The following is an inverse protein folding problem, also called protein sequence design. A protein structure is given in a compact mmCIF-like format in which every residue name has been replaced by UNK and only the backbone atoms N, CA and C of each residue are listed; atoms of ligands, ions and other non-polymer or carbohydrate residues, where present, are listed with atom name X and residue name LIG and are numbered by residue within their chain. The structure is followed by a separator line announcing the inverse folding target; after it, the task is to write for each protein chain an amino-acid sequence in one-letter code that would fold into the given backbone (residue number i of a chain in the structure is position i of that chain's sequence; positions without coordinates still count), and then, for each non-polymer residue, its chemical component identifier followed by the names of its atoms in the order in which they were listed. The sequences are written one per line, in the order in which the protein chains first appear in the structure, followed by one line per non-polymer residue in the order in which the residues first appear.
data_IF_556923244482
#
_entry.id   IF_556923244482
#
_cell.length_a   1.000
_cell.length_b   1.000
_cell.length_c   1.000
_cell.angle_alpha   90.00
_cell.angle_beta   90.00
_cell.angle_gamma   90.00
#
_symmetry.space_group_name_H-M   'P 1'
#
loop_
_entity.id
_entity.type
_entity.pdbx_description
1 polymer ?
#
# COMPACT_ATOMS: atom_id res chain seq x y z
N UNK A 1 29.09 -29.38 -70.91
CA UNK A 1 27.36 -29.25 -70.12
C UNK A 1 27.09 -30.00 -68.82
N UNK A 2 27.00 -31.34 -68.61
CA UNK A 2 26.85 -31.72 -67.67
C UNK A 2 27.46 -31.57 -66.04
N UNK A 3 28.94 -31.44 -66.53
CA UNK A 3 29.59 -30.45 -65.52
C UNK A 3 29.05 -29.16 -64.39
N UNK A 4 28.83 -28.70 -65.78
CA UNK A 4 28.24 -27.42 -65.21
C UNK A 4 26.45 -27.50 -64.29
N UNK A 5 25.78 -27.93 -65.05
CA UNK A 5 24.77 -28.17 -64.41
C UNK A 5 24.61 -29.06 -62.58
N UNK A 6 25.48 -29.88 -62.99
CA UNK A 6 25.82 -30.80 -61.24
C UNK A 6 26.71 -29.54 -60.34
N UNK A 7 27.38 -28.84 -60.79
CA UNK A 7 27.71 -27.88 -60.17
C UNK A 7 26.56 -27.08 -59.52
N UNK A 8 26.14 -26.23 -60.08
CA UNK A 8 24.71 -25.40 -60.03
C UNK A 8 23.78 -25.99 -59.48
N UNK A 9 23.38 -27.17 -59.14
CA UNK A 9 22.11 -28.35 -58.14
C UNK A 9 23.19 -28.41 -57.00
N UNK A 10 24.32 -28.83 -56.84
CA UNK A 10 25.02 -28.57 -55.50
C UNK A 10 25.02 -27.31 -55.23
N UNK A 11 25.54 -26.24 -56.05
CA UNK A 11 25.52 -25.62 -55.00
C UNK A 11 23.82 -24.50 -54.59
N UNK A 12 22.79 -24.89 -55.14
CA UNK A 12 21.75 -24.95 -55.07
C UNK A 12 20.89 -25.65 -53.46
N UNK A 13 21.35 -26.61 -53.44
CA UNK A 13 21.26 -27.40 -52.57
C UNK A 13 22.24 -27.18 -51.36
N UNK A 14 23.01 -26.67 -50.95
CA UNK A 14 23.80 -25.83 -50.15
C UNK A 14 23.04 -24.43 -49.60
N UNK A 15 22.92 -23.92 -50.63
CA UNK A 15 22.04 -22.20 -50.19
C UNK A 15 21.12 -22.95 -49.69
N UNK A 16 20.05 -23.80 -49.90
CA UNK A 16 18.93 -24.12 -49.42
C UNK A 16 19.37 -24.83 -48.17
N UNK A 17 20.14 -25.33 -47.58
CA UNK A 17 20.36 -26.11 -46.39
C UNK A 17 20.67 -24.79 -45.11
N UNK A 18 21.76 -23.72 -46.05
CA UNK A 18 21.61 -22.14 -45.13
C UNK A 18 20.75 -21.72 -44.52
N UNK A 19 19.95 -21.72 -45.41
CA UNK A 19 18.04 -21.08 -45.18
C UNK A 19 17.71 -21.35 -44.23
N UNK A 20 17.39 -22.83 -44.50
CA UNK A 20 16.63 -24.05 -43.48
C UNK A 20 17.48 -23.20 -42.21
N UNK A 21 18.54 -24.06 -41.89
CA UNK A 21 19.25 -23.77 -40.84
C UNK A 21 19.22 -22.38 -40.50
N UNK A 22 19.57 -21.02 -40.72
CA UNK A 22 19.27 -19.92 -40.19
C UNK A 22 17.86 -20.06 -39.96
N UNK A 23 16.85 -20.31 -40.58
CA UNK A 23 15.11 -20.36 -40.11
C UNK A 23 14.98 -20.66 -38.90
N UNK A 24 15.49 -22.00 -38.66
CA UNK A 24 15.77 -22.71 -37.34
C UNK A 24 16.08 -22.23 -36.15
N UNK A 25 17.05 -21.80 -36.31
CA UNK A 25 17.77 -20.34 -35.49
C UNK A 25 17.16 -19.52 -35.36
N UNK A 26 16.42 -18.46 -36.15
CA UNK A 26 15.56 -17.53 -36.24
C UNK A 26 14.30 -17.76 -35.13
N UNK A 27 14.02 -18.90 -35.43
CA UNK A 27 12.94 -20.05 -34.35
C UNK A 27 12.97 -20.27 -33.09
N UNK A 28 14.25 -20.55 -32.99
CA UNK A 28 14.72 -20.79 -31.52
C UNK A 28 15.00 -19.35 -31.08
N UNK A 29 15.40 -18.65 -31.38
CA UNK A 29 15.87 -17.69 -30.54
C UNK A 29 14.60 -16.96 -30.32
N UNK A 30 13.50 -16.63 -31.59
CA UNK A 30 12.27 -16.33 -31.23
C UNK A 30 11.70 -16.92 -29.77
N UNK A 31 11.77 -18.12 -29.90
CA UNK A 31 10.81 -19.12 -28.81
C UNK A 31 11.75 -18.88 -27.04
N UNK A 32 12.79 -18.65 -27.46
CA UNK A 32 13.47 -18.61 -25.92
C UNK A 32 13.78 -17.10 -25.15
N UNK A 33 13.05 -15.83 -26.49
CA UNK A 33 12.93 -14.89 -25.90
C UNK A 33 11.20 -14.63 -25.81
N UNK A 34 10.29 -15.23 -26.22
CA UNK A 34 8.89 -15.44 -25.59
C UNK A 34 9.36 -15.75 -24.32
N UNK A 35 9.82 -16.90 -23.92
CA UNK A 35 9.86 -17.92 -22.91
C UNK A 35 10.49 -17.08 -21.77
N UNK A 36 12.06 -16.19 -21.94
CA UNK A 36 12.29 -15.04 -20.90
C UNK A 36 11.17 -14.32 -20.73
N UNK A 37 10.54 -13.44 -21.75
CA UNK A 37 9.79 -12.55 -21.11
C UNK A 37 8.22 -13.21 -20.61
N UNK A 38 8.06 -14.16 -20.46
CA UNK A 38 7.24 -14.49 -20.05
C UNK A 38 7.65 -15.20 -18.31
N UNK A 39 8.94 -15.77 -18.36
CA UNK A 39 9.22 -15.42 -17.08
C UNK A 39 9.41 -14.51 -16.14
N UNK A 40 9.65 -13.17 -17.57
CA UNK A 40 10.16 -11.84 -16.47
C UNK A 40 8.61 -11.18 -15.86
N UNK A 41 7.40 -11.59 -16.42
CA UNK A 41 6.44 -10.94 -15.84
C UNK A 41 5.87 -12.12 -15.03
N UNK A 42 6.14 -13.62 -14.80
CA UNK A 42 5.94 -14.18 -13.99
C UNK A 42 7.02 -13.55 -12.45
N UNK A 43 7.50 -13.51 -12.53
CA UNK A 43 8.75 -12.92 -11.61
C UNK A 43 7.83 -11.54 -10.88
N UNK A 44 7.76 -10.61 -11.59
CA UNK A 44 6.90 -9.56 -11.73
C UNK A 44 5.81 -9.75 -10.55
N UNK A 45 5.03 -10.62 -11.41
CA UNK A 45 3.52 -10.87 -10.85
C UNK A 45 3.91 -11.33 -9.28
N UNK A 46 4.91 -12.52 -9.53
CA UNK A 46 5.52 -12.61 -7.67
C UNK A 46 5.95 -11.77 -6.61
N UNK A 47 6.74 -11.00 -7.23
CA UNK A 47 7.25 -9.81 -6.22
C UNK A 47 6.35 -9.59 -6.38
N UNK A 48 5.15 -8.82 -6.76
CA UNK A 48 4.23 -7.81 -7.07
C UNK A 48 2.98 -8.48 -5.50
N UNK A 49 2.98 -9.73 -5.58
CA UNK A 49 2.04 -10.76 -4.60
C UNK A 49 2.80 -10.65 -3.17
N UNK A 50 4.22 -10.57 -3.21
CA UNK A 50 4.86 -10.72 -2.17
C UNK A 50 4.56 -9.72 -0.99
N UNK A 51 4.88 -8.22 -1.95
CA UNK A 51 4.98 -7.03 -1.48
C UNK A 51 3.86 -6.94 -1.18
N UNK A 52 2.48 -7.36 -1.79
CA UNK A 52 0.76 -7.17 -1.29
C UNK A 52 0.61 -7.96 0.44
N UNK A 53 0.93 -9.16 -0.12
CA UNK A 53 1.19 -10.50 1.11
C UNK A 53 1.62 -8.97 2.71
N UNK A 54 2.93 -8.89 1.98
CA UNK A 54 3.76 -7.83 3.00
C UNK A 54 2.93 -6.82 3.97
N UNK A 55 2.54 -6.42 3.28
CA UNK A 55 1.64 -4.84 3.28
C UNK A 55 0.50 -5.26 4.43
N UNK A 56 -0.23 -6.19 3.96
CA UNK A 56 -1.42 -6.61 4.72
C UNK A 56 -0.73 -7.62 5.44
N UNK A 57 -0.90 -7.14 7.08
CA UNK A 57 -0.22 -7.39 8.23
C UNK A 57 -0.32 -8.81 8.51
N UNK A 58 -0.06 -9.74 8.74
CA UNK A 58 -0.81 -11.31 8.53
C UNK A 58 -1.39 -11.20 10.00
N UNK A 59 -0.50 -11.43 11.04
CA UNK A 59 -1.10 -11.08 12.50
C UNK A 59 -2.66 -10.28 12.85
N UNK A 60 -2.58 -8.71 12.20
CA UNK A 60 -4.06 -8.23 12.02
C UNK A 60 -5.02 -9.41 11.03
N UNK A 61 -4.58 -9.69 10.00
CA UNK A 61 -5.51 -10.67 9.63
C UNK A 61 -6.06 -11.61 10.31
N UNK A 62 -5.38 -12.55 11.37
CA UNK A 62 -5.13 -13.40 12.11
C UNK A 62 -6.25 -13.17 12.95
N UNK A 63 -5.78 -12.03 13.74
CA UNK A 63 -6.39 -11.45 15.14
C UNK A 63 -8.27 -11.00 14.54
N UNK A 64 -8.19 -10.57 13.59
CA UNK A 64 -9.62 -10.15 12.56
C UNK A 64 -10.53 -11.44 11.95
N UNK A 65 -9.94 -12.51 12.22
CA UNK A 65 -10.43 -13.81 11.59
C UNK A 65 -10.84 -14.42 13.13
N UNK A 66 -10.22 -14.18 13.82
CA UNK A 66 -10.84 -15.01 15.33
C UNK A 66 -11.68 -14.41 16.32
N UNK A 67 -11.62 -12.78 15.80
CA UNK A 67 -12.18 -12.49 16.46
C UNK A 67 -13.93 -12.19 15.44
N UNK A 68 -14.09 -12.15 14.77
CA UNK A 68 -15.08 -12.72 13.90
C UNK A 68 -15.81 -14.06 13.91
N UNK A 69 -14.55 -15.05 14.14
CA UNK A 69 -15.21 -16.67 14.12
C UNK A 69 -15.88 -16.51 16.05
N UNK A 70 -15.19 -15.73 17.18
CA UNK A 70 -15.76 -15.55 17.94
C UNK A 70 -17.10 -15.16 18.05
N UNK A 71 -17.64 -14.25 17.31
CA UNK A 71 -18.76 -13.48 17.61
C UNK A 71 -20.23 -13.88 16.65
N UNK A 72 -19.33 -14.93 15.62
CA UNK A 72 -20.42 -15.80 15.25
C UNK A 72 -20.95 -17.05 16.18
N UNK A 73 -20.94 -16.80 17.10
CA UNK A 73 -21.62 -17.89 18.78
C UNK A 73 -22.20 -16.92 19.21
N UNK A 74 -21.98 -15.15 19.07
CA UNK A 74 -22.76 -14.49 20.16
C UNK A 74 -23.19 -13.54 19.66
N UNK A 75 -23.21 -12.53 18.49
CA UNK A 75 -24.16 -12.32 17.88
C UNK A 75 -23.26 -12.25 16.24
N UNK A 76 -24.54 -12.88 15.49
CA UNK A 76 -24.87 -13.68 14.23
C UNK A 76 -24.37 -11.90 13.39
N UNK A 77 -25.15 -10.62 13.65
CA UNK A 77 -25.37 -9.62 12.81
C UNK A 77 -24.18 -8.69 12.73
N UNK A 78 -23.16 -8.85 14.27
CA UNK A 78 -22.39 -7.94 14.36
C UNK A 78 -21.12 -8.79 13.92
N UNK A 79 -21.07 -10.44 13.50
CA UNK A 79 -20.05 -10.97 13.10
C UNK A 79 -20.43 -10.64 11.48
N UNK A 80 -21.17 -10.41 10.69
CA UNK A 80 -21.68 -10.20 9.13
C UNK A 80 -21.09 -8.77 9.18
N UNK A 81 -21.69 -7.68 9.72
CA UNK A 81 -21.36 -6.42 9.86
C UNK A 81 -19.58 -6.32 9.69
N UNK A 82 -18.78 -7.40 10.38
CA UNK A 82 -17.20 -7.52 10.68
C UNK A 82 -17.07 -8.00 9.21
N UNK A 83 -17.52 -8.93 8.72
CA UNK A 83 -16.83 -9.74 7.81
C UNK A 83 -16.94 -8.79 6.70
N UNK A 84 -18.28 -7.74 6.23
CA UNK A 84 -18.57 -6.60 5.36
C UNK A 84 -16.86 -5.75 4.89
N UNK A 85 -17.10 -5.37 6.71
CA UNK A 85 -15.78 -4.45 7.09
C UNK A 85 -14.27 -4.99 6.58
N UNK A 86 -14.09 -6.33 6.89
CA UNK A 86 -13.01 -7.14 6.74
C UNK A 86 -12.27 -7.04 5.13
N UNK A 87 -13.65 -7.32 4.29
CA UNK A 87 -13.89 -7.54 3.15
C UNK A 87 -13.49 -6.27 2.15
N UNK A 88 -14.45 -5.22 2.97
CA UNK A 88 -14.05 -3.90 2.18
C UNK A 88 -12.98 -3.61 2.58
N UNK A 89 -11.93 -3.61 3.63
CA UNK A 89 -10.66 -3.28 3.86
C UNK A 89 -9.62 -3.97 2.71
N UNK A 90 -9.57 -5.45 2.89
CA UNK A 90 -8.92 -5.85 1.84
C UNK A 90 -9.20 -5.63 0.63
N UNK A 91 -10.38 -5.47 -0.17
CA UNK A 91 -10.29 -4.66 -0.88
C UNK A 91 -9.71 -3.20 -1.65
N UNK A 92 -9.94 -2.53 -0.81
CA UNK A 92 -9.25 -1.36 -0.77
C UNK A 92 -7.78 -0.85 -0.30
N UNK A 93 -7.35 -2.22 0.35
CA UNK A 93 -5.65 -2.77 -0.04
C UNK A 93 -5.51 -3.17 -1.28
N UNK A 94 -6.05 -4.11 -2.05
CA UNK A 94 -6.03 -4.03 -3.41
C UNK A 94 -6.34 -3.70 -4.49
N UNK A 95 -6.95 -2.32 -4.34
CA UNK A 95 -7.04 -1.39 -5.11
C UNK A 95 -5.66 -0.23 -4.89
N UNK A 96 -5.08 0.35 -3.96
CA UNK A 96 -4.32 0.68 -3.75
C UNK A 96 -3.24 0.49 -4.50
N UNK A 97 -2.94 -1.34 -4.85
CA UNK A 97 -1.69 -1.41 -4.86
C UNK A 97 -1.29 -1.04 -6.58
N UNK A 98 -2.95 -0.66 -7.27
CA UNK A 98 -3.16 -0.54 -8.79
C UNK A 98 -2.71 0.83 -8.60
N UNK A 99 -2.80 1.52 -7.81
CA UNK A 99 -3.15 3.13 -8.19
C UNK A 99 -1.53 4.00 -7.58
N UNK A 100 -0.86 4.24 -8.53
CA UNK A 100 0.49 5.32 -8.40
C UNK A 100 0.35 6.56 -8.45
N UNK A 101 -0.60 7.18 -8.57
CA UNK A 101 -1.04 8.20 -8.58
C UNK A 101 -1.73 8.43 -6.87
N UNK A 102 -2.58 9.76 -6.97
CA UNK A 102 -3.46 10.55 -5.64
C UNK A 102 -4.55 9.67 -5.82
N UNK A 103 -5.51 9.54 -4.86
CA UNK A 103 -6.78 8.80 -4.71
C UNK A 103 -7.75 10.53 -4.14
N UNK A 104 -8.81 10.49 -3.87
CA UNK A 104 -9.39 11.49 -3.42
C UNK A 104 -9.54 11.05 -1.68
N UNK A 105 -9.18 12.21 -0.83
CA UNK A 105 -9.21 11.63 0.95
C UNK A 105 -10.21 10.87 1.16
N UNK A 106 -11.47 11.22 0.84
CA UNK A 106 -12.39 10.57 1.01
C UNK A 106 -12.53 9.16 0.97
N UNK A 107 -11.89 8.73 0.05
CA UNK A 107 -11.65 7.34 -0.62
C UNK A 107 -10.74 6.78 1.05
N UNK A 108 -9.64 7.07 0.67
CA UNK A 108 -8.76 6.84 1.96
C UNK A 108 -9.27 6.91 3.28
N UNK A 109 -10.11 8.00 3.56
CA UNK A 109 -10.91 7.58 4.61
C UNK A 109 -11.78 7.00 5.20
N UNK A 110 -12.36 6.19 4.02
CA UNK A 110 -13.56 5.33 4.09
C UNK A 110 -12.42 4.10 4.45
N UNK A 111 -11.73 3.76 3.34
CA UNK A 111 -10.61 2.53 4.04
C UNK A 111 -10.16 2.31 5.10
N UNK A 112 -9.65 3.67 6.07
CA UNK A 112 -9.10 3.97 7.16
C UNK A 112 -10.47 3.89 8.33
N UNK A 113 -11.19 4.09 8.22
CA UNK A 113 -12.62 3.87 9.07
C UNK A 113 -12.74 1.90 9.03
N UNK A 114 -12.40 1.49 7.70
CA UNK A 114 -12.94 -0.52 8.27
C UNK A 114 -11.74 -0.84 9.11
N UNK A 115 -10.47 -0.42 8.78
CA UNK A 115 -9.37 -0.53 9.52
C UNK A 115 -10.09 -0.57 11.12
N UNK A 116 -10.01 0.75 11.56
CA UNK A 116 -10.55 1.36 12.88
C UNK A 116 -11.86 0.18 13.18
N UNK A 117 -13.03 -0.18 12.65
CA UNK A 117 -13.74 -0.58 12.64
C UNK A 117 -13.59 -2.03 13.38
N UNK A 118 -13.12 -2.45 12.64
CA UNK A 118 -12.29 -3.98 13.16
C UNK A 118 -11.32 -3.52 14.12
N UNK A 119 -10.80 -2.99 14.23
CA UNK A 119 -9.82 -2.72 15.45
C UNK A 119 -10.62 -2.42 16.97
N UNK A 120 -11.69 -1.43 16.71
CA UNK A 120 -12.89 -1.20 17.91
C UNK A 120 -13.53 -2.61 17.96
N UNK A 121 -14.12 -3.28 16.95
CA UNK A 121 -14.66 -5.02 17.59
C UNK A 121 -13.30 -5.68 18.14
N UNK A 122 -12.34 -5.40 18.23
CA UNK A 122 -11.33 -6.45 18.89
C UNK A 122 -11.14 -5.57 20.44
N UNK A 123 -10.78 -4.44 20.50
CA UNK A 123 -10.06 -3.51 21.53
C UNK A 123 -11.31 -2.96 22.60
N UNK A 124 -13.13 -3.08 21.78
CA UNK A 124 -13.77 -2.64 22.40
C UNK A 124 -13.24 -1.31 23.30
N UNK A 125 -13.89 -1.10 24.11
CA UNK A 125 -14.28 0.24 25.24
C UNK A 125 -12.52 0.98 25.05
N UNK A 126 -11.56 -0.36 25.43
CA UNK A 126 -10.14 0.73 25.46
C UNK A 126 -9.19 1.27 23.60
N UNK A 127 -10.26 1.38 23.05
CA UNK A 127 -10.06 2.17 21.30
C UNK A 127 -10.96 3.28 21.09
N UNK A 128 -11.16 4.65 21.40
CA UNK A 128 -11.89 5.32 20.78
C UNK A 128 -10.72 6.27 20.20
N UNK A 129 -11.68 6.37 18.22
CA UNK A 129 -11.23 7.19 17.63
C UNK A 129 -12.28 8.18 17.09
N UNK A 130 -11.82 9.43 17.02
CA UNK A 130 -12.46 10.51 16.96
C UNK A 130 -12.16 10.77 15.05
N UNK A 131 -13.42 11.01 14.49
CA UNK A 131 -12.76 11.31 13.20
C UNK A 131 -13.46 12.86 13.20
N UNK A 132 -12.51 14.16 13.17
CA UNK A 132 -13.21 15.55 12.62
C UNK A 132 -12.48 16.17 11.68
N UNK A 133 -12.84 15.86 10.57
CA UNK A 133 -12.63 15.88 9.03
C UNK A 133 -13.66 17.04 8.66
N UNK A 134 -13.67 18.49 8.82
CA UNK A 134 -14.83 19.50 8.05
C UNK A 134 -13.78 19.55 6.37
N UNK A 135 -12.66 19.37 6.05
CA UNK A 135 -12.18 19.39 5.12
C UNK A 135 -11.51 18.21 4.20
N UNK A 136 -12.70 17.99 3.39
CA UNK A 136 -12.48 16.51 2.72
C UNK A 136 -11.91 16.69 1.14
N UNK A 137 -12.30 17.80 0.29
CA UNK A 137 -11.82 17.84 -0.90
C UNK A 137 -10.38 18.27 -1.73
N UNK A 138 -9.89 17.24 -1.61
CA UNK A 138 -8.00 16.91 -2.21
C UNK A 138 -8.25 15.85 -2.09
N UNK A 139 -6.57 15.42 -2.28
CA UNK A 139 -6.58 13.90 -3.14
C UNK A 139 -4.82 13.93 -2.12
N UNK A 140 -4.42 12.65 -2.12
CA UNK A 140 -3.59 12.11 -1.45
C UNK A 140 -3.20 10.60 -2.07
N UNK A 141 -2.06 9.97 -2.13
CA UNK A 141 -1.46 8.92 -2.21
C UNK A 141 -2.09 8.18 -1.69
N UNK A 142 -2.58 6.60 -2.13
CA UNK A 142 -2.99 5.94 -1.36
C UNK A 142 -2.53 4.96 -0.25
N UNK A 143 -2.79 4.15 0.76
CA UNK A 143 -1.63 3.81 1.91
C UNK A 143 -1.26 4.98 3.14
N UNK A 144 -2.15 6.22 3.02
CA UNK A 144 -1.31 7.43 3.49
C UNK A 144 -1.86 7.07 4.71
N UNK A 145 -3.15 7.55 5.03
CA UNK A 145 -3.68 7.63 6.41
C UNK A 145 -3.30 6.62 7.17
N UNK A 146 -3.68 5.44 6.48
CA UNK A 146 -4.40 3.96 7.30
C UNK A 146 -2.97 3.83 8.07
N UNK A 147 -1.73 3.56 7.70
CA UNK A 147 -0.35 3.51 8.33
C UNK A 147 -0.25 4.27 9.49
N UNK A 148 -0.46 5.71 9.34
CA UNK A 148 -0.42 6.47 11.13
C UNK A 148 -1.51 6.29 11.48
N UNK A 149 -2.57 5.74 11.29
CA UNK A 149 -3.72 5.57 12.29
C UNK A 149 -3.30 4.41 13.25
N UNK A 150 -2.98 3.09 12.61
CA UNK A 150 -2.19 1.68 12.58
C UNK A 150 -1.23 2.25 13.40
N UNK A 151 -0.25 2.88 13.55
CA UNK A 151 0.51 3.41 14.25
C UNK A 151 0.41 3.87 15.77
N UNK A 152 -0.63 4.87 15.45
CA UNK A 152 -1.20 5.41 16.46
C UNK A 152 -2.16 4.56 17.51
N UNK A 153 -2.87 3.24 16.79
CA UNK A 153 -3.74 2.38 17.63
C UNK A 153 -2.53 1.21 18.24
N UNK A 154 -1.64 0.56 17.64
CA UNK A 154 -0.85 -0.42 18.06
C UNK A 154 0.20 -0.45 18.56
N UNK A 155 0.98 1.05 18.73
CA UNK A 155 1.87 1.20 19.16
C UNK A 155 2.05 2.23 20.31
N UNK A 156 0.77 3.30 19.78
CA UNK A 156 0.65 4.48 21.01
C UNK A 156 -0.23 3.99 21.74
N UNK A 157 -1.91 4.14 21.88
CA UNK A 157 -2.83 3.33 22.69
C UNK A 157 -3.15 2.44 23.38
N UNK A 158 -3.08 1.20 22.71
CA UNK A 158 -3.06 0.02 23.30
C UNK A 158 -1.60 -0.76 23.49
N UNK A 159 -0.68 0.36 23.83
CA UNK A 159 0.35 -0.07 24.81
C UNK A 159 0.04 0.47 26.36
N UNK A 160 -1.02 0.89 26.37
CA UNK A 160 -1.69 1.62 27.23
C UNK A 160 -2.28 0.60 28.36
N UNK A 161 -2.59 0.46 29.46
CA UNK A 161 -3.62 -0.63 30.23
C UNK A 161 -4.62 -0.07 30.10
N UNK A 162 -4.70 0.95 29.93
CA UNK A 162 -5.89 1.55 30.18
C UNK A 162 -6.77 2.62 28.51
N UNK A 163 -6.05 1.45 27.48
CA UNK A 163 -6.04 2.44 26.65
C UNK A 163 -6.06 3.51 26.18
N UNK A 164 -6.94 4.33 25.12
CA UNK A 164 -7.03 6.01 24.65
C UNK A 164 -7.37 6.05 23.95
N UNK A 165 -7.37 7.03 23.18
CA UNK A 165 -7.52 8.18 22.03
C UNK A 165 -6.82 8.08 20.86
N UNK A 166 -6.93 7.97 19.68
CA UNK A 166 -6.75 8.36 18.07
C UNK A 166 -7.74 9.62 17.73
N UNK A 167 -7.13 11.06 17.31
CA UNK A 167 -7.92 11.90 17.00
C UNK A 167 -7.56 12.14 15.40
N UNK A 168 -8.46 12.04 14.43
CA UNK A 168 -8.13 12.27 13.26
C UNK A 168 -8.44 13.44 12.90
N UNK A 169 -7.89 14.44 12.50
CA UNK A 169 -8.46 16.07 12.16
C UNK A 169 -8.01 16.56 10.80
N UNK A 170 -9.08 17.46 10.04
CA UNK A 170 -8.49 18.27 8.91
C UNK A 170 -8.87 19.30 8.64
N UNK A 171 -7.99 20.17 8.22
CA UNK A 171 -8.16 21.74 8.17
C UNK A 171 -7.45 22.22 6.53
N UNK A 172 -7.40 23.42 6.74
CA UNK A 172 -6.91 23.91 5.44
C UNK A 172 -6.06 25.68 5.60
N UNK A 173 -4.73 25.66 5.49
CA UNK A 173 -4.09 26.73 5.09
C UNK A 173 -4.30 27.51 3.69
N UNK A 174 -3.91 28.83 3.70
CA UNK A 174 -3.94 29.53 2.27
C UNK A 174 -3.13 28.61 1.00
N UNK A 175 -2.17 27.82 1.81
CA UNK A 175 -1.27 26.92 0.82
C UNK A 175 -1.04 25.41 0.73
N UNK A 176 -1.76 24.75 2.00
CA UNK A 176 -1.84 23.04 2.47
C UNK A 176 -3.72 23.11 3.05
N UNK A 177 -3.26 21.76 2.60
CA UNK A 177 -4.48 20.85 3.07
C UNK A 177 -3.73 20.22 4.44
N UNK A 178 -4.10 20.05 5.55
CA UNK A 178 -3.39 19.78 6.81
C UNK A 178 -3.95 18.61 7.34
N UNK A 179 -3.70 16.78 7.51
CA UNK A 179 -4.16 16.07 7.89
C UNK A 179 -3.54 16.11 9.09
N UNK A 180 -4.15 15.56 10.12
CA UNK A 180 -3.35 15.81 11.01
C UNK A 180 -3.86 14.39 12.31
N UNK A 181 -3.17 13.27 13.06
CA UNK A 181 -3.41 12.23 13.65
C UNK A 181 -2.41 12.04 14.53
N UNK A 182 -3.60 12.57 15.93
CA UNK A 182 -3.39 12.69 17.23
C UNK A 182 -3.54 11.49 18.11
N UNK A 183 -2.65 10.88 19.18
CA UNK A 183 -2.93 9.88 19.84
C UNK A 183 -2.60 10.21 21.41
N UNK A 184 -3.39 9.88 22.50
CA UNK A 184 -2.53 9.97 23.80
C UNK A 184 -1.88 8.61 24.46
N UNK A 185 -1.58 7.86 22.85
CA UNK A 185 -0.39 6.50 23.38
C UNK A 185 0.60 6.87 24.44
N UNK A 186 1.49 5.63 24.80
CA UNK A 186 2.81 5.89 25.22
C UNK A 186 3.91 6.50 24.31
N UNK A 187 4.12 7.29 23.57
CA UNK A 187 4.74 8.16 22.72
C UNK A 187 5.90 7.05 22.51
N UNK A 188 7.19 8.07 22.20
CA UNK A 188 8.03 7.29 21.88
C UNK A 188 9.22 8.46 21.94
N UNK A 189 10.76 8.18 21.56
CA UNK A 189 11.67 8.87 21.52
C UNK A 189 11.79 9.89 19.96
N UNK A 190 11.28 10.65 19.64
CA UNK A 190 11.53 11.03 18.01
C UNK A 190 12.52 11.43 18.13
N UNK A 191 14.19 11.68 18.68
CA UNK A 191 15.31 11.94 17.89
C UNK A 191 15.83 10.27 17.71
N UNK A 192 15.22 9.23 17.88
CA UNK A 192 15.31 7.61 17.54
C UNK A 192 14.98 7.21 16.12
N UNK A 193 14.29 8.00 15.98
CA UNK A 193 13.26 7.82 14.54
C UNK A 193 14.36 8.31 13.36
N UNK A 194 15.29 9.27 13.68
CA UNK A 194 16.39 9.75 12.76
C UNK A 194 17.88 8.70 12.79
N UNK A 195 17.53 7.38 13.59
CA UNK A 195 19.04 6.77 13.78
C UNK A 195 18.44 4.96 13.28
N UNK A 196 17.73 5.22 12.02
CA UNK A 196 16.98 4.33 11.33
C UNK A 196 16.30 2.85 12.28
N UNK A 197 15.70 3.36 13.44
CA UNK A 197 14.76 2.59 14.27
C UNK A 197 13.20 2.10 13.62
N UNK A 198 12.75 1.16 14.69
CA UNK A 198 11.21 0.56 14.05
C UNK A 198 10.62 0.84 13.19
N UNK A 199 10.35 2.35 12.87
CA UNK A 199 9.29 3.08 12.26
C UNK A 199 9.30 2.76 10.51
N UNK A 200 9.53 1.91 10.37
CA UNK A 200 9.52 1.91 8.54
C UNK A 200 8.67 2.40 8.06
N UNK A 201 7.23 1.72 8.86
CA UNK A 201 6.00 2.54 7.83
C UNK A 201 5.80 3.85 7.93
N UNK A 202 5.80 4.59 9.08
CA UNK A 202 6.11 5.94 8.89
C UNK A 202 6.89 6.80 7.67
N UNK A 203 8.01 6.29 7.65
CA UNK A 203 8.88 6.50 7.08
C UNK A 203 8.89 6.39 5.47
N UNK A 204 8.03 5.47 5.16
CA UNK A 204 8.00 5.03 3.84
C UNK A 204 6.65 6.02 3.18
N UNK A 205 5.63 6.48 4.65
CA UNK A 205 4.36 7.76 4.17
C UNK A 205 5.15 8.55 4.08
N UNK A 206 6.22 9.50 4.42
CA UNK A 206 6.57 10.60 4.71
C UNK A 206 7.53 10.45 2.84
N UNK A 207 8.22 9.65 2.40
CA UNK A 207 8.50 9.49 1.08
C UNK A 207 7.93 9.40 0.24
N UNK A 208 6.53 8.65 0.70
CA UNK A 208 5.61 8.58 -0.29
C UNK A 208 4.83 9.91 -0.77
N UNK A 209 4.59 10.43 0.32
CA UNK A 209 3.97 11.67 0.39
C UNK A 209 4.67 12.92 -0.09
N UNK A 210 6.28 13.20 0.07
CA UNK A 210 7.22 13.90 -0.81
C UNK A 210 6.86 13.45 -2.12
N UNK A 211 7.04 12.53 -2.67
CA UNK A 211 7.47 12.20 -4.05
C UNK A 211 6.01 11.94 -5.12
N UNK A 212 4.83 11.92 -4.17
CA UNK A 212 3.67 11.64 -5.60
C UNK A 212 3.41 13.00 -5.59
N UNK A 213 3.05 13.95 -4.26
CA UNK A 213 2.45 14.91 -3.90
C UNK A 213 2.74 16.29 -3.45
N UNK A 214 4.06 16.49 -3.42
CA UNK A 214 5.18 17.58 -2.84
C UNK A 214 4.86 17.54 -1.45
N UNK A 215 4.05 16.59 -0.37
CA UNK A 215 3.68 16.95 0.70
C UNK A 215 4.94 16.81 1.52
N UNK A 216 4.57 17.11 2.75
CA UNK A 216 5.63 17.19 3.79
C UNK A 216 5.05 16.45 4.98
N UNK A 217 5.69 15.66 5.77
CA UNK A 217 5.16 15.39 7.13
C UNK A 217 6.02 15.20 8.12
N UNK A 218 5.28 15.60 9.65
CA UNK A 218 5.71 16.47 10.93
C UNK A 218 5.26 15.12 11.86
N UNK A 219 6.56 14.74 13.09
CA UNK A 219 5.90 13.82 13.95
C UNK A 219 6.73 15.03 15.10
N UNK A 220 5.30 14.59 16.05
CA UNK A 220 5.77 15.34 17.32
C UNK A 220 5.29 13.93 18.39
N UNK A 221 6.29 13.54 19.11
CA UNK A 221 6.26 12.61 20.25
C UNK A 221 6.82 12.36 21.35
N UNK A 222 6.40 12.11 22.52
CA UNK A 222 7.18 12.03 23.77
C UNK A 222 6.84 10.99 24.83
N UNK A 223 7.96 10.45 25.24
CA UNK A 223 7.51 9.40 26.34
C UNK A 223 6.09 9.77 26.93
N UNK A 224 5.38 8.66 27.08
CA UNK A 224 4.07 9.23 28.11
C UNK A 224 2.98 10.46 27.59
N UNK A 225 3.53 10.57 26.41
CA UNK A 225 2.73 12.35 26.16
C UNK A 225 1.94 11.85 24.49
N UNK A 226 1.69 10.73 24.13
CA UNK A 226 1.60 10.32 23.22
C UNK A 226 2.30 11.15 21.77
N UNK A 227 1.23 10.69 20.40
CA UNK A 227 2.22 11.20 19.34
C UNK A 227 1.09 11.93 18.53
N UNK A 228 1.80 12.87 17.79
CA UNK A 228 1.05 13.78 16.59
C UNK A 228 1.55 13.97 15.30
N UNK A 229 0.95 13.18 14.61
CA UNK A 229 2.02 13.57 13.49
C UNK A 229 0.82 14.14 12.36
N UNK A 230 1.37 15.19 11.77
CA UNK A 230 0.78 16.24 11.16
C UNK A 230 1.32 15.96 9.45
N UNK A 231 0.44 15.76 8.37
CA UNK A 231 1.11 15.92 6.96
C UNK A 231 -0.02 17.26 6.39
N UNK A 232 0.78 17.65 5.55
CA UNK A 232 0.51 18.75 4.81
C UNK A 232 0.99 18.66 3.41
N UNK A 233 -0.24 18.43 2.67
CA UNK A 233 -0.75 18.52 1.16
C UNK A 233 -0.42 19.93 0.40
N UNK A 234 0.44 19.79 -0.73
CA UNK A 234 0.17 21.23 -1.30
C UNK A 234 -1.05 21.49 -1.47
N UNK A 235 -1.61 22.30 -2.18
CA UNK A 235 -2.58 22.86 -2.88
C UNK A 235 -2.53 23.37 -3.93
N UNK A 236 -2.90 22.76 -5.13
CA UNK A 236 -2.15 22.39 -6.64
C UNK A 236 -2.49 23.86 -6.85
N UNK A 237 -1.69 24.81 -7.11
CA UNK A 237 -1.16 26.57 -8.06
C UNK A 237 -2.65 26.07 -9.04
N UNK A 238 -3.03 26.46 -9.67
CA UNK A 238 -4.27 26.54 -10.90
C UNK A 238 -3.01 27.38 -11.51
N UNK A 239 -2.56 26.86 -12.23
CA UNK A 239 -1.91 27.92 -13.06
C UNK A 239 -2.40 28.88 -13.63
N UNK A 240 -2.61 30.00 -13.20
CA UNK A 240 -3.93 30.91 -13.89
C UNK A 240 -3.22 31.01 -15.23
N UNK A 241 -3.88 30.57 -16.46
CA UNK A 241 -3.90 30.78 -18.00
C UNK A 241 -3.63 32.38 -18.02
#
# INVERSE_FOLDING_TARGET
MAAAVVVDTVIGEITLAHVVVAFCLIQIYITVQIEYEKQQEEQLLQQRISIMISQIQPHFLYNVLTSIRALCRIDAREAESALTDFTLYLRGNLDSLSNTGCIPFLQELQHTKHYVDLEKMRFGRDLTVLFNTPVTQFSLPPLTLEPIVENAVRHGVMQRLQGGTVIISTSETESDFVVTVSDDGIGFDAEQLAAGGKHIGLWNVRERLAAVCGGHMEIESGIDKGTNVTMCIPKCRKESE
#
